data_IF_271029196407
#
_entry.id   IF_271029196407
#
_cell.length_a   1.000
_cell.length_b   1.000
_cell.length_c   1.000
_cell.angle_alpha   90.00
_cell.angle_beta   90.00
_cell.angle_gamma   90.00
#
_symmetry.space_group_name_H-M   'P 1'
#
loop_
_entity.id
_entity.type
_entity.pdbx_description
1 polymer ?
#
# COMPACT_ATOMS: atom_id res chain seq x y z
N UNK A 1 -18.05 -7.74 -2.99
CA UNK A 1 -17.56 -6.83 -2.84
C UNK A 1 -17.62 -6.00 -1.42
N UNK A 2 -18.36 -6.06 -0.61
CA UNK A 2 -18.96 -5.32 0.58
C UNK A 2 -17.62 -5.72 1.77
N UNK A 3 -16.94 -6.95 1.90
CA UNK A 3 -16.22 -7.42 2.90
C UNK A 3 -14.35 -6.77 2.40
N UNK A 4 -14.29 -6.79 1.59
CA UNK A 4 -13.12 -5.84 0.69
C UNK A 4 -12.84 -4.51 1.32
N UNK A 5 -14.07 -3.59 0.70
CA UNK A 5 -14.46 -1.98 1.35
C UNK A 5 -14.49 -2.12 2.68
N UNK A 6 -14.67 -2.74 3.85
CA UNK A 6 -14.95 -2.91 5.12
C UNK A 6 -13.11 -2.95 5.35
N UNK A 7 -13.13 -3.93 5.16
CA UNK A 7 -11.25 -4.31 5.08
C UNK A 7 -10.70 -3.37 5.03
N UNK A 8 -10.68 -2.95 3.90
CA UNK A 8 -9.68 -1.37 3.45
C UNK A 8 -9.71 -0.14 3.98
N UNK A 9 -11.23 0.43 4.41
CA UNK A 9 -12.25 1.07 5.32
C UNK A 9 -11.06 1.00 6.87
N UNK A 10 -11.23 -0.46 7.40
CA UNK A 10 -10.49 -0.05 8.70
C UNK A 10 -9.33 0.07 8.78
N UNK A 11 -8.06 -0.34 7.55
CA UNK A 11 -6.93 -0.07 6.95
C UNK A 11 -6.95 1.17 7.08
N UNK A 12 -7.81 2.18 6.32
CA UNK A 12 -7.37 3.64 6.32
C UNK A 12 -7.67 4.33 7.72
N UNK A 13 -8.53 3.81 8.46
CA UNK A 13 -8.70 4.04 10.11
C UNK A 13 -7.58 3.94 11.03
N UNK A 14 -6.92 2.42 10.37
CA UNK A 14 -5.53 2.52 11.88
C UNK A 14 -4.30 3.03 11.04
N UNK A 15 -4.45 3.30 9.72
CA UNK A 15 -3.30 4.61 9.02
C UNK A 15 -2.96 5.78 9.34
N UNK A 16 -4.62 6.11 9.75
CA UNK A 16 -4.80 7.54 10.10
C UNK A 16 -4.26 8.01 11.85
N UNK A 17 -5.17 6.68 12.09
CA UNK A 17 -4.38 6.91 13.61
C UNK A 17 -3.55 6.61 14.35
N UNK A 18 -2.40 6.15 13.49
CA UNK A 18 -0.94 5.75 13.23
C UNK A 18 0.00 6.91 13.08
N UNK A 19 -0.85 7.67 12.21
CA UNK A 19 -0.28 9.11 11.86
C UNK A 19 -0.06 9.80 12.51
N UNK A 20 -1.38 9.83 13.73
CA UNK A 20 -2.03 10.83 14.79
C UNK A 20 -0.91 10.46 15.62
N UNK A 21 -0.33 9.45 15.97
CA UNK A 21 0.34 8.86 17.31
C UNK A 21 1.93 9.62 16.97
N UNK A 22 2.48 9.35 15.99
CA UNK A 22 3.46 9.47 15.27
C UNK A 22 4.33 11.04 16.01
N UNK A 23 3.35 11.58 15.83
CA UNK A 23 4.07 13.48 16.32
C UNK A 23 4.00 13.29 17.97
N UNK A 24 3.67 12.33 18.90
CA UNK A 24 3.81 12.32 19.89
C UNK A 24 5.29 11.67 20.71
N UNK A 25 5.26 10.57 19.79
CA UNK A 25 6.57 9.58 20.18
C UNK A 25 7.57 9.92 19.77
N UNK A 26 9.47 9.81 20.08
CA UNK A 26 10.28 9.42 19.30
C UNK A 26 10.48 8.57 18.38
N UNK A 27 11.06 9.11 16.80
CA UNK A 27 10.93 8.14 15.91
C UNK A 27 11.17 6.35 16.15
N UNK A 28 12.50 6.85 17.13
CA UNK A 28 13.05 5.42 17.48
C UNK A 28 11.92 4.50 18.33
N UNK A 29 10.97 5.02 19.08
CA UNK A 29 10.31 4.41 19.76
C UNK A 29 9.12 3.91 19.55
N UNK A 30 8.46 4.70 18.48
CA UNK A 30 7.46 4.57 17.05
C UNK A 30 8.29 3.02 16.49
N UNK A 31 9.42 2.97 16.11
CA UNK A 31 9.58 1.68 15.09
C UNK A 31 9.41 0.33 15.98
N UNK A 32 10.18 0.51 17.56
CA UNK A 32 9.57 -0.75 18.02
C UNK A 32 8.16 -1.03 18.17
N UNK A 33 7.72 0.08 18.43
CA UNK A 33 6.27 0.37 18.68
C UNK A 33 5.19 -0.41 17.94
N UNK A 34 5.51 -0.42 16.57
CA UNK A 34 4.96 -0.86 15.37
C UNK A 34 5.66 -2.03 15.14
N UNK A 35 6.92 -2.54 15.25
CA UNK A 35 7.36 -4.16 14.97
C UNK A 35 6.73 -4.71 16.27
N UNK A 36 6.48 -4.30 17.38
CA UNK A 36 6.43 -5.14 18.46
C UNK A 36 4.35 -5.42 18.23
N UNK A 37 3.06 -4.02 18.08
CA UNK A 37 2.20 -4.53 17.15
C UNK A 37 2.05 -4.99 15.98
N UNK A 38 2.77 -5.35 15.06
CA UNK A 38 2.75 -6.12 13.91
C UNK A 38 3.27 -7.40 14.39
N UNK A 39 3.58 -7.81 15.10
CA UNK A 39 4.38 -9.19 15.48
C UNK A 39 2.77 -10.19 16.29
N UNK A 40 2.15 -8.62 17.26
CA UNK A 40 1.56 -9.42 18.48
C UNK A 40 0.01 -9.39 18.05
N UNK A 41 -0.06 -8.34 17.07
CA UNK A 41 -1.98 -8.41 16.59
C UNK A 41 -2.77 -9.51 15.79
N UNK A 42 -3.40 -9.56 16.16
CA UNK A 42 -4.08 -10.87 15.25
C UNK A 42 -5.09 -9.91 13.72
N UNK A 43 -5.87 -8.79 14.15
CA UNK A 43 -6.45 -7.85 13.06
C UNK A 43 -5.12 -7.66 12.14
N UNK A 44 -6.04 -8.56 10.94
CA UNK A 44 -5.39 -8.12 9.30
C UNK A 44 -5.38 -7.02 9.05
N UNK A 45 -6.40 -6.00 9.04
CA UNK A 45 -6.45 -4.44 9.11
C UNK A 45 -5.25 -3.62 9.57
N UNK A 46 -5.25 -4.32 10.52
CA UNK A 46 -3.89 -3.51 11.62
C UNK A 46 -2.93 -4.10 11.48
N UNK A 47 -2.81 -4.88 11.08
CA UNK A 47 -1.60 -5.95 10.87
C UNK A 47 -1.05 -4.69 9.42
N UNK A 48 -1.57 -4.80 8.50
CA UNK A 48 -1.62 -4.27 7.22
C UNK A 48 -1.01 -2.89 7.34
N UNK A 49 -1.65 -1.76 7.66
CA UNK A 49 -1.27 -0.66 8.41
C UNK A 49 0.01 -0.55 9.29
N UNK A 50 0.04 -1.14 10.20
CA UNK A 50 1.15 -0.96 10.98
C UNK A 50 2.89 -1.76 9.90
N UNK A 51 2.40 -2.81 9.46
CA UNK A 51 3.29 -3.13 8.42
C UNK A 51 3.47 -2.21 7.54
N UNK A 52 2.63 -1.76 6.63
CA UNK A 52 3.01 -0.48 5.38
C UNK A 52 3.64 0.79 6.33
N UNK A 53 3.31 1.26 7.39
CA UNK A 53 3.86 2.06 8.34
C UNK A 53 5.47 1.62 8.54
N UNK A 54 5.83 0.44 9.06
CA UNK A 54 7.03 0.16 9.92
C UNK A 54 7.85 0.22 8.29
N UNK A 55 7.43 -0.44 7.23
CA UNK A 55 8.04 -0.85 6.22
C UNK A 55 8.98 0.62 5.42
N UNK A 56 8.19 1.48 5.42
CA UNK A 56 8.49 3.05 5.35
C UNK A 56 9.32 3.69 6.25
N UNK A 57 9.21 3.50 7.33
CA UNK A 57 9.75 3.92 8.48
C UNK A 57 11.56 3.90 8.36
N UNK A 58 11.86 4.88 8.42
CA UNK A 58 13.59 5.24 8.15
C UNK A 58 14.54 4.34 9.60
N UNK A 59 13.84 4.42 10.74
CA UNK A 59 14.28 3.84 11.65
C UNK A 59 13.77 2.77 12.26
N UNK A 60 13.48 1.79 10.95
CA UNK A 60 12.45 0.21 11.19
C UNK A 60 13.87 -0.48 10.79
N UNK A 61 14.41 -1.34 11.85
CA UNK A 61 16.21 -1.82 11.71
C UNK A 61 15.63 -3.03 10.39
N UNK A 62 16.60 -3.56 9.42
CA UNK A 62 16.73 -4.37 8.22
C UNK A 62 16.27 -5.37 8.70
N UNK A 63 15.84 -6.08 9.81
CA UNK A 63 15.27 -7.68 10.05
C UNK A 63 13.88 -7.00 10.21
N UNK A 64 13.72 -6.19 10.95
CA UNK A 64 12.03 -5.81 10.96
C UNK A 64 11.22 -5.35 9.40
N UNK A 65 12.25 -4.57 8.55
CA UNK A 65 12.36 -4.11 7.27
C UNK A 65 12.07 -5.56 6.41
N UNK A 66 12.61 -6.66 6.45
CA UNK A 66 12.56 -7.75 6.09
C UNK A 66 11.04 -8.33 6.60
N UNK A 67 10.72 -8.40 7.35
CA UNK A 67 9.37 -9.01 8.28
C UNK A 67 7.98 -8.31 7.39
N UNK A 68 8.31 -6.91 7.54
CA UNK A 68 7.38 -6.48 7.21
C UNK A 68 7.44 -6.48 5.26
N UNK A 69 8.48 -6.82 4.34
CA UNK A 69 8.39 -6.60 2.89
C UNK A 69 7.81 -8.38 2.89
N UNK A 70 8.20 -9.13 3.45
CA UNK A 70 7.88 -10.58 3.37
C UNK A 70 6.18 -10.70 3.15
N UNK A 71 5.53 -10.06 4.41
CA UNK A 71 4.29 -9.78 4.88
C UNK A 71 3.84 -9.29 3.94
N UNK A 72 4.14 -7.91 3.48
CA UNK A 72 3.38 -6.97 2.80
C UNK A 72 3.44 -7.34 1.16
N UNK A 73 4.22 -8.27 0.93
CA UNK A 73 4.51 -9.14 -0.68
C UNK A 73 3.24 -10.22 -0.91
N UNK A 74 2.94 -10.87 -0.18
CA UNK A 74 1.91 -11.98 0.10
C UNK A 74 0.75 -11.17 0.73
N UNK A 75 0.85 -9.74 0.82
CA UNK A 75 -0.69 -9.52 0.62
C UNK A 75 -0.53 -7.69 -0.55
N UNK A 76 0.09 -7.88 -1.67
CA UNK A 76 0.49 -6.64 -2.58
C UNK A 76 -0.62 -6.23 -2.42
N UNK A 77 -2.21 -6.73 -2.76
CA UNK A 77 -3.26 -6.26 -3.84
C UNK A 77 -3.81 -5.02 -2.73
N UNK A 78 -4.08 -5.76 -1.15
CA UNK A 78 -4.70 -4.69 -0.71
C UNK A 78 -3.48 -3.67 0.23
N UNK A 79 -2.02 -3.66 0.02
CA UNK A 79 -0.83 -2.96 0.40
C UNK A 79 -1.12 -1.54 -0.63
N UNK A 80 -1.20 -1.56 -1.82
CA UNK A 80 -1.22 -1.10 -3.00
C UNK A 80 -2.65 -0.43 -2.60
N UNK A 81 -3.95 -0.98 -2.52
CA UNK A 81 -5.17 -0.26 -2.46
C UNK A 81 -4.84 0.76 -1.71
N UNK A 82 -4.47 0.15 -0.13
CA UNK A 82 -4.27 1.41 0.82
C UNK A 82 -3.29 2.57 0.83
N UNK A 83 -2.33 2.47 0.16
CA UNK A 83 -1.13 3.58 -0.43
C UNK A 83 -1.98 4.31 -1.68
N UNK A 84 -3.28 3.95 -2.59
CA UNK A 84 -4.13 4.26 -3.52
C UNK A 84 -4.80 5.35 -2.34
N UNK A 85 -5.49 5.20 -1.58
CA UNK A 85 -6.63 5.68 -0.99
C UNK A 85 -6.05 6.73 -0.26
N UNK A 86 -4.57 6.58 0.34
CA UNK A 86 -3.85 7.31 0.60
C UNK A 86 -2.44 8.63 -0.15
N UNK A 87 -3.16 8.06 -1.52
CA UNK A 87 -2.64 9.23 -2.69
C UNK A 87 -1.10 9.24 -2.23
N UNK A 88 -0.82 8.14 -2.06
CA UNK A 88 0.95 7.78 -1.53
C UNK A 88 1.78 7.12 -2.75
N UNK A 89 1.91 8.22 -3.83
CA UNK A 89 2.31 7.74 -4.93
C UNK A 89 4.23 7.37 -5.22
N UNK A 90 4.81 8.30 -3.96
CA UNK A 90 5.85 7.86 -3.82
C UNK A 90 6.51 6.37 -3.22
N UNK A 91 5.24 6.01 -2.47
CA UNK A 91 5.54 4.76 -1.55
C UNK A 91 5.09 3.53 -2.75
N UNK A 92 3.82 4.09 -4.35
CA UNK A 92 3.66 2.86 -4.54
C UNK A 92 4.73 2.84 -5.97
N UNK A 93 5.68 3.59 -6.24
CA UNK A 93 7.23 3.97 -6.99
C UNK A 93 7.71 2.39 -6.33
N UNK A 94 7.97 3.06 -5.12
CA UNK A 94 8.75 1.91 -4.28
C UNK A 94 8.32 0.33 -4.42
N UNK A 95 7.13 0.08 -3.96
CA UNK A 95 7.06 -1.38 -4.51
C UNK A 95 7.25 -1.46 -5.85
N UNK A 96 6.64 -0.53 -6.74
CA UNK A 96 6.67 -1.36 -8.31
C UNK A 96 9.00 -1.26 -8.70
N UNK A 97 9.28 -0.71 -8.00
CA UNK A 97 10.65 -0.86 -8.34
C UNK A 97 11.16 -1.79 -7.59
N UNK A 98 10.85 -2.46 -6.08
CA UNK A 98 10.78 -3.93 -5.82
C UNK A 98 10.32 -5.23 -6.76
N UNK A 99 9.93 -4.73 -7.97
CA UNK A 99 9.36 -5.79 -8.65
C UNK A 99 7.80 -6.59 -8.13
N UNK A 100 7.19 -5.76 -7.35
CA UNK A 100 6.11 -6.34 -6.46
C UNK A 100 5.23 -6.07 -7.41
N UNK A 101 4.82 -5.21 -7.82
CA UNK A 101 3.32 -4.96 -9.08
C UNK A 101 3.54 -5.49 -10.20
N UNK A 102 2.76 -6.23 -9.93
CA UNK A 102 2.48 -7.69 -11.45
C UNK A 102 0.93 -6.77 -12.36
N UNK A 103 1.84 -6.72 -13.51
CA UNK A 103 0.86 -6.13 -14.82
C UNK A 103 -0.73 -6.54 -14.72
N UNK A 104 -1.12 -8.09 -14.16
CA UNK A 104 -2.43 -8.61 -14.09
C UNK A 104 -3.27 -7.72 -13.47
N UNK A 105 -2.44 -6.73 -12.37
CA UNK A 105 -3.93 -6.48 -11.31
C UNK A 105 -3.74 -4.50 -11.93
N UNK A 106 -2.61 -4.35 -12.39
CA UNK A 106 -2.38 -2.36 -12.75
C UNK A 106 -4.16 -1.98 -13.06
N UNK A 107 -4.74 -2.85 -14.33
CA UNK A 107 -6.41 -2.38 -14.61
C UNK A 107 -7.24 -2.27 -13.55
N UNK A 108 -7.06 -3.20 -12.34
CA UNK A 108 -7.83 -3.37 -11.15
C UNK A 108 -7.85 -2.06 -10.35
N UNK A 109 -6.10 -1.37 -10.34
CA UNK A 109 -5.77 -0.26 -9.15
C UNK A 109 -5.98 0.94 -10.09
N UNK A 110 -5.83 1.22 -11.65
CA UNK A 110 -6.40 2.35 -12.07
C UNK A 110 -8.10 2.70 -11.79
N UNK A 111 -8.70 1.67 -12.26
CA UNK A 111 -10.51 1.19 -11.59
C UNK A 111 -10.45 1.90 -10.19
N UNK A 112 -9.60 1.63 -9.28
CA UNK A 112 -9.57 1.70 -7.90
C UNK A 112 -9.50 3.35 -7.69
N UNK A 113 -8.75 3.81 -8.17
CA UNK A 113 -7.86 5.06 -8.06
C UNK A 113 -8.90 5.72 -8.72
N UNK A 114 -9.68 5.48 -9.68
CA UNK A 114 -10.65 6.39 -10.19
C UNK A 114 -11.93 6.52 -10.15
N UNK A 115 -12.40 5.23 -9.14
CA UNK A 115 -13.59 5.56 -8.06
C UNK A 115 -13.28 5.78 -7.02
N UNK A 116 -12.11 6.24 -6.59
CA UNK A 116 -11.67 6.81 -4.94
C UNK A 116 -11.18 8.33 -5.56
N UNK A 117 -10.95 8.87 -6.70
CA UNK A 117 -11.06 9.89 -7.19
C UNK A 117 -9.18 10.40 -6.22
N UNK A 118 -8.60 9.29 -6.64
CA UNK A 118 -7.32 9.44 -5.95
C UNK A 118 -6.19 9.95 -7.66
N UNK A 119 -6.28 11.24 -7.49
CA UNK A 119 -5.96 11.64 -9.37
C UNK A 119 -4.29 11.44 -9.01
N UNK A 120 -3.41 11.86 -8.05
CA UNK A 120 -2.25 11.27 -8.14
C UNK A 120 -1.52 9.89 -8.48
N UNK A 121 -2.23 9.10 -7.77
CA UNK A 121 -2.20 7.52 -7.83
C UNK A 121 -2.72 7.47 -9.37
N UNK A 122 -3.86 7.98 -9.81
CA UNK A 122 -3.99 7.57 -11.30
C UNK A 122 -3.57 7.75 -12.31
N UNK A 123 -3.19 9.42 -11.85
CA UNK A 123 -2.18 9.57 -13.23
C UNK A 123 -0.75 8.63 -13.18
N UNK A 124 -0.09 8.46 -12.45
CA UNK A 124 1.24 7.46 -12.09
C UNK A 124 0.74 6.36 -12.35
N UNK A 125 -0.08 5.65 -12.35
CA UNK A 125 -1.12 4.09 -12.97
C UNK A 125 -0.99 4.04 -14.16
N UNK A 126 -1.38 4.97 -14.88
CA UNK A 126 -1.82 5.51 -16.13
C UNK A 126 -0.27 5.30 -17.09
N UNK A 127 0.39 6.23 -16.44
CA UNK A 127 1.59 6.26 -17.03
C UNK A 127 2.63 4.98 -17.10
N UNK A 128 2.83 4.15 -15.64
CA UNK A 128 2.68 2.75 -15.28
C UNK A 128 2.88 2.14 -16.65
N UNK A 129 1.47 2.12 -16.55
CA UNK A 129 0.63 1.27 -17.48
C UNK A 129 1.13 1.26 -19.09
N UNK A 130 1.36 2.19 -19.32
CA UNK A 130 1.83 3.27 -20.34
C UNK A 130 3.14 2.54 -21.06
N UNK A 131 4.13 2.61 -19.51
CA UNK A 131 5.72 2.57 -19.99
C UNK A 131 5.75 0.97 -20.27
N UNK A 132 5.18 0.15 -18.73
CA UNK A 132 5.52 -1.52 -18.92
C UNK A 132 4.77 -2.35 -19.45
N UNK A 133 3.48 -2.38 -19.48
CA UNK A 133 2.54 -3.47 -19.54
C UNK A 133 1.99 -3.04 -21.08
N UNK A 134 1.59 -1.71 -21.69
CA UNK A 134 1.03 -1.21 -22.96
C UNK A 134 -0.27 -1.34 -22.38
N UNK A 135 -1.11 -0.52 -23.39
CA UNK A 135 -2.68 -0.53 -23.70
C UNK A 135 -3.14 -1.66 -24.65
N UNK A 136 -4.02 -2.75 -24.28
CA UNK A 136 -4.56 -3.70 -25.33
C UNK A 136 -5.25 -2.84 -26.23
N UNK A 137 -4.79 -2.53 -27.33
CA UNK A 137 -5.89 -2.42 -28.18
C UNK A 137 -6.97 -2.55 -27.97
N UNK A 138 -8.15 -2.33 -28.39
CA UNK A 138 -9.87 -2.70 -28.49
C UNK A 138 -9.55 -3.24 -30.06
N UNK A 139 -9.46 -4.38 -30.80
CA UNK A 139 -9.66 -4.92 -32.03
C UNK A 139 -11.34 -3.95 -32.33
N UNK A 140 -10.95 -2.94 -33.32
CA UNK A 140 -11.50 -2.05 -33.76
C UNK A 140 -11.60 -2.93 -35.26
N UNK A 141 -11.77 -4.08 -35.83
CA UNK A 141 -11.90 -4.63 -36.95
C UNK A 141 -13.83 -4.37 -37.29
N UNK A 142 -13.75 -3.68 -37.86
CA UNK A 142 -15.21 -2.97 -38.87
C UNK A 142 -15.58 -4.36 -40.02
#
# INVERSE_FOLDING_TARGET
>A
MKENEKFQMNVEVVSKALQEQAGVRGPQEEARGLYKKFITTKQEPVRLAVALRGFFLPQAKEEEKEAYAAYLKGRIRPAVVALIEEDQVEKLEILESLGWLEGKNIDGFIRIARQRQKNAALVWLLHLKKEKYGFKDRDFSL
#
